data_IF_473882880310
#
_entry.id   IF_473882880310
#
_cell.length_a   1.000
_cell.length_b   1.000
_cell.length_c   1.000
_cell.angle_alpha   90.00
_cell.angle_beta   90.00
_cell.angle_gamma   90.00
#
_symmetry.space_group_name_H-M   'P 1'
#
loop_
_entity.id
_entity.type
_entity.pdbx_description
1 polymer ?
#
# COMPACT_ATOMS: atom_id res chain seq x y z
N UNK A 1 5.25 14.72 10.01
CA UNK A 1 6.43 14.21 9.81
C UNK A 1 6.97 15.50 8.93
N UNK A 2 8.22 15.47 8.70
CA UNK A 2 8.77 16.93 8.01
C UNK A 2 8.76 16.08 6.34
N UNK A 3 8.07 16.27 5.43
CA UNK A 3 7.18 15.77 4.49
C UNK A 3 8.53 16.04 3.22
N UNK A 4 9.34 16.99 3.62
CA UNK A 4 10.43 17.62 2.93
C UNK A 4 11.21 16.75 2.54
N UNK A 5 11.79 15.45 3.58
CA UNK A 5 12.89 14.97 3.81
C UNK A 5 12.44 13.41 3.83
N UNK A 6 11.76 13.07 3.85
CA UNK A 6 11.30 11.33 2.98
C UNK A 6 12.12 10.77 2.56
N UNK A 7 13.68 10.83 2.48
CA UNK A 7 14.49 10.26 1.85
C UNK A 7 14.86 8.78 1.93
N UNK A 8 14.23 8.36 2.83
CA UNK A 8 14.10 6.69 3.58
C UNK A 8 12.77 5.91 2.53
N UNK A 9 12.06 6.87 1.89
CA UNK A 9 10.72 6.39 1.39
C UNK A 9 10.00 5.49 2.62
N UNK A 10 9.70 6.02 3.82
CA UNK A 10 9.06 5.68 4.67
C UNK A 10 7.47 5.38 4.80
N UNK A 11 6.94 6.27 4.14
CA UNK A 11 5.89 6.20 3.38
C UNK A 11 5.28 5.30 2.97
N UNK A 12 6.37 4.51 2.00
CA UNK A 12 6.08 2.87 0.93
C UNK A 12 6.26 1.94 2.24
N UNK A 13 6.67 2.23 3.45
CA UNK A 13 6.50 0.75 4.45
C UNK A 13 5.64 1.05 5.47
N UNK A 14 5.14 2.07 6.05
CA UNK A 14 3.95 2.32 7.29
C UNK A 14 3.34 1.36 7.40
N UNK A 15 2.83 1.48 5.51
CA UNK A 15 1.52 0.80 5.55
C UNK A 15 1.25 -0.56 6.13
N UNK A 16 2.51 -1.21 5.27
CA UNK A 16 3.01 -2.87 5.49
C UNK A 16 2.82 -3.23 7.00
N UNK A 17 3.42 -2.09 7.60
CA UNK A 17 3.56 -2.25 9.06
C UNK A 17 2.91 -2.04 10.29
N UNK A 18 1.72 -0.99 9.89
CA UNK A 18 0.76 -0.91 10.35
C UNK A 18 -0.34 -2.18 10.46
N UNK A 19 -0.48 -2.88 8.96
CA UNK A 19 -1.00 -4.37 9.12
C UNK A 19 -0.54 -5.38 10.03
N UNK A 20 0.72 -5.37 9.74
CA UNK A 20 1.53 -6.28 10.37
C UNK A 20 1.59 -7.00 11.67
N UNK A 21 0.91 -5.33 12.31
CA UNK A 21 1.19 -4.86 14.02
C UNK A 21 -0.19 -4.93 14.01
N UNK A 22 -1.53 -5.01 13.45
CA UNK A 22 -2.52 -4.88 13.60
C UNK A 22 -3.61 -3.31 13.76
N UNK A 23 -2.51 -2.27 13.48
CA UNK A 23 -2.89 -1.41 13.81
C UNK A 23 -3.58 -0.50 12.54
N UNK A 24 -4.90 -0.94 12.44
CA UNK A 24 -5.82 -0.77 11.26
C UNK A 24 -6.78 0.54 11.34
N UNK A 25 -6.75 0.75 12.61
CA UNK A 25 -7.58 1.84 12.96
C UNK A 25 -6.59 3.56 12.83
N UNK A 26 -5.62 3.04 12.67
CA UNK A 26 -4.35 4.07 12.98
C UNK A 26 -4.19 3.72 11.18
N UNK A 27 -3.90 3.42 10.52
CA UNK A 27 -3.84 3.33 8.71
C UNK A 27 -4.93 3.99 8.59
N UNK A 28 -6.03 3.90 9.02
CA UNK A 28 -7.42 4.38 8.29
C UNK A 28 -7.18 5.78 8.65
N UNK A 29 -7.07 6.46 9.88
CA UNK A 29 -7.05 7.64 10.18
C UNK A 29 -5.56 8.66 9.59
N UNK A 30 -4.52 7.95 9.79
CA UNK A 30 -3.42 7.93 9.22
C UNK A 30 -4.00 8.68 7.46
N UNK A 31 -3.94 7.73 6.37
CA UNK A 31 -4.24 7.94 5.20
C UNK A 31 -5.54 9.20 4.92
N UNK A 32 -6.64 9.38 5.79
CA UNK A 32 -7.73 10.32 5.50
C UNK A 32 -6.73 11.70 6.32
N UNK A 33 -5.95 11.62 7.36
CA UNK A 33 -5.80 12.75 7.81
C UNK A 33 -4.25 13.30 7.34
N UNK A 34 -3.90 12.96 6.18
CA UNK A 34 -2.60 13.28 5.57
C UNK A 34 -3.22 14.31 4.83
N UNK A 35 -3.09 15.58 4.90
CA UNK A 35 -3.50 16.59 4.99
C UNK A 35 -2.35 17.39 4.10
N UNK A 36 -2.53 17.59 3.19
CA UNK A 36 -1.41 18.43 2.01
C UNK A 36 -2.72 19.36 1.42
N UNK A 37 -1.99 20.50 1.92
CA UNK A 37 -2.82 21.52 1.33
C UNK A 37 -2.65 21.56 0.00
N UNK A 38 -3.96 21.92 -0.83
CA UNK A 38 -4.19 22.24 -1.98
C UNK A 38 -2.98 23.16 -2.37
N UNK A 39 -2.32 22.76 -3.60
CA UNK A 39 -1.50 24.27 -4.43
C UNK A 39 -2.08 25.30 -4.35
N UNK A 40 -1.33 26.37 -4.29
CA UNK A 40 -2.12 28.04 -4.31
C UNK A 40 -3.14 28.11 -5.88
N UNK A 41 -2.66 27.40 -6.80
CA UNK A 41 -3.45 27.26 -8.61
C UNK A 41 -3.57 26.16 -8.44
N UNK A 42 -4.68 25.48 -8.20
CA UNK A 42 -5.05 24.44 -8.68
C UNK A 42 -6.74 24.58 -9.35
N UNK A 43 -6.68 24.40 -10.47
CA UNK A 43 -7.63 24.50 -11.47
C UNK A 43 -8.51 22.90 -11.60
N UNK A 44 -9.36 22.45 -10.92
CA UNK A 44 -9.83 21.08 -11.22
C UNK A 44 -9.76 20.30 -9.81
N UNK A 45 -10.04 19.37 -9.96
CA UNK A 45 -10.39 17.95 -8.51
C UNK A 45 -9.21 17.76 -7.92
N UNK A 46 -8.78 18.07 -6.52
CA UNK A 46 -7.76 17.50 -5.53
C UNK A 46 -8.05 16.76 -4.59
N UNK A 47 -7.19 15.43 -5.05
CA UNK A 47 -7.68 14.89 -4.11
C UNK A 47 -5.73 14.73 -3.12
N UNK A 48 -6.68 14.64 -1.44
CA UNK A 48 -5.69 14.64 -0.32
C UNK A 48 -5.52 13.32 0.21
N UNK A 49 -6.11 12.51 -0.04
CA UNK A 49 -5.73 11.73 0.81
C UNK A 49 -4.94 10.49 -0.24
N UNK A 50 -3.97 9.87 1.11
CA UNK A 50 -2.57 9.24 0.41
C UNK A 50 -3.07 7.99 -0.30
N UNK A 51 -4.64 7.32 -0.17
CA UNK A 51 -5.14 5.95 -0.89
C UNK A 51 -5.76 6.78 -2.34
N UNK A 52 -5.78 7.86 -2.42
CA UNK A 52 -5.61 8.33 -4.46
C UNK A 52 -4.37 8.62 -4.47
N UNK A 53 -3.87 8.70 -4.01
CA UNK A 53 -2.03 9.12 -4.41
C UNK A 53 -0.90 8.03 -4.60
N UNK A 54 -1.13 7.21 -3.66
CA UNK A 54 -0.20 6.03 -3.27
C UNK A 54 -0.95 4.82 -3.77
N UNK A 55 -0.12 3.53 -4.43
CA UNK A 55 -1.22 2.31 -4.96
C UNK A 55 -0.72 1.78 -3.21
N UNK A 56 0.35 1.69 -2.53
CA UNK A 56 0.69 1.40 -1.48
C UNK A 56 -0.61 1.14 -0.22
N UNK A 57 -1.27 2.71 -0.23
CA UNK A 57 -2.14 3.28 0.82
C UNK A 57 -3.52 2.44 0.43
N UNK A 58 -3.94 2.27 -1.04
CA UNK A 58 -5.16 2.15 -1.86
C UNK A 58 -5.46 0.37 -1.13
N UNK A 59 -4.13 -0.24 -1.36
CA UNK A 59 -4.40 -1.64 -1.41
C UNK A 59 -4.09 -2.10 0.46
N UNK A 60 -3.11 -1.51 0.59
CA UNK A 60 -3.47 -1.39 2.49
C UNK A 60 -4.49 -1.14 3.03
N UNK A 61 -4.88 0.04 2.96
CA UNK A 61 -6.37 0.63 3.32
C UNK A 61 -7.55 -0.58 3.29
N UNK A 62 -7.66 -0.82 1.94
CA UNK A 62 -8.47 -2.12 1.54
C UNK A 62 -8.33 -3.40 1.85
N UNK A 63 -7.18 -4.14 2.26
CA UNK A 63 -6.89 -4.96 3.26
C UNK A 63 -7.04 -5.09 4.50
N UNK A 64 -6.62 -3.70 5.19
CA UNK A 64 -7.13 -3.61 6.73
C UNK A 64 -8.67 -3.69 6.87
N UNK A 65 -9.34 -2.73 6.23
CA UNK A 65 -10.80 -2.84 6.24
C UNK A 65 -11.31 -4.67 6.35
N UNK A 66 -10.52 -5.66 5.53
CA UNK A 66 -10.72 -6.61 5.40
C UNK A 66 -10.50 -7.72 6.49
N UNK A 67 -9.12 -7.08 7.15
CA UNK A 67 -9.04 -8.09 7.99
C UNK A 67 -9.55 -7.19 9.48
N UNK A 68 -10.21 -5.99 9.43
CA UNK A 68 -11.60 -6.23 10.43
C UNK A 68 -12.67 -6.94 10.43
N UNK A 69 -13.29 -7.49 9.13
CA UNK A 69 -14.10 -8.02 9.11
C UNK A 69 -14.33 -9.28 9.87
N UNK A 70 -15.35 -10.32 10.50
CA UNK A 70 -15.57 -11.36 11.35
C UNK A 70 -15.37 -12.62 10.49
N UNK A 71 -15.73 -12.44 8.89
CA UNK A 71 -15.52 -13.58 8.18
C UNK A 71 -14.85 -12.79 7.00
N UNK A 72 -14.03 -14.26 6.36
CA UNK A 72 -13.51 -13.96 4.84
C UNK A 72 -15.19 -13.94 4.16
N UNK A 73 -15.82 -14.66 3.99
CA UNK A 73 -16.94 -15.16 3.26
C UNK A 73 -18.04 -13.59 2.92
N UNK A 74 -18.21 -13.32 4.00
CA UNK A 74 -18.72 -12.09 4.18
C UNK A 74 -18.18 -10.91 3.18
N UNK A 75 -16.71 -10.54 2.91
CA UNK A 75 -16.29 -9.85 1.79
C UNK A 75 -16.34 -10.53 0.77
N UNK A 76 -16.26 -11.70 0.08
CA UNK A 76 -16.92 -12.26 -0.97
C UNK A 76 -17.99 -12.21 -1.66
N UNK A 77 -18.98 -12.38 -0.51
CA UNK A 77 -20.48 -12.06 -1.05
C UNK A 77 -20.65 -10.99 -0.88
N UNK A 78 -19.81 -9.74 -0.16
CA UNK A 78 -20.11 -8.48 -0.66
C UNK A 78 -19.48 -7.83 -2.41
N UNK A 79 -18.25 -7.90 -2.29
CA UNK A 79 -17.92 -8.17 -3.84
C UNK A 79 -19.33 -7.81 -4.78
N UNK A 80 -19.77 -8.82 -5.17
CA UNK A 80 -21.17 -9.43 -6.08
C UNK A 80 -21.99 -7.77 -5.61
N UNK A 81 -22.49 -7.62 -4.26
CA UNK A 81 -23.17 -6.03 -4.05
C UNK A 81 -22.56 -5.02 -4.68
N UNK A 82 -21.34 -4.80 -4.55
CA UNK A 82 -20.55 -3.54 -5.44
C UNK A 82 -21.81 -3.06 -6.41
N UNK A 83 -21.88 -1.81 -6.43
CA UNK A 83 -22.51 -1.15 -7.79
C UNK A 83 -21.42 -0.13 -8.08
N UNK A 84 -21.86 0.23 -9.75
CA UNK A 84 -20.81 1.36 -9.84
C UNK A 84 -20.97 2.49 -9.45
N UNK A 85 -22.42 3.00 -8.71
CA UNK A 85 -22.95 3.83 -7.87
C UNK A 85 -21.46 4.12 -6.33
N UNK A 86 -21.41 2.87 -5.81
CA UNK A 86 -21.44 2.86 -4.73
C UNK A 86 -19.44 3.14 -5.11
N UNK A 87 -18.82 2.64 -6.21
CA UNK A 87 -17.57 2.84 -6.80
C UNK A 87 -17.25 4.61 -6.92
N UNK A 88 -18.49 5.54 -7.63
CA UNK A 88 -18.41 6.50 -7.90
C UNK A 88 -18.56 7.19 -6.69
N UNK A 89 -19.26 7.38 -5.79
CA UNK A 89 -19.54 7.98 -4.53
C UNK A 89 -18.03 7.33 -3.62
N UNK A 90 -17.62 6.54 -3.68
CA UNK A 90 -16.03 6.34 -3.07
C UNK A 90 -15.34 7.24 -3.80
N UNK A 91 -15.14 7.70 -4.85
CA UNK A 91 -13.98 8.56 -5.72
C UNK A 91 -14.25 9.94 -5.79
N UNK A 92 -15.34 10.22 -5.98
CA UNK A 92 -16.15 11.69 -5.86
C UNK A 92 -16.15 12.27 -4.63
N UNK A 93 -16.57 11.82 -3.76
CA UNK A 93 -16.77 11.93 -2.16
C UNK A 93 -15.81 11.14 -1.11
N UNK A 94 -14.67 11.94 -1.11
CA UNK A 94 -13.41 10.84 -0.04
C UNK A 94 -13.99 10.47 1.00
N UNK A 95 -14.09 8.98 1.40
CA UNK A 95 -14.40 8.58 2.30
C UNK A 95 -16.02 8.65 2.73
N UNK A 96 -16.95 7.86 1.35
CA UNK A 96 -17.85 7.38 1.57
C UNK A 96 -18.14 6.44 2.12
N UNK A 97 -18.72 5.91 2.96
CA UNK A 97 -19.61 4.77 3.63
C UNK A 97 -20.65 4.29 3.07
N UNK A 98 -20.55 3.27 2.80
CA UNK A 98 -22.16 2.34 3.04
C UNK A 98 -22.29 2.13 4.20
N UNK A 99 -21.99 2.31 5.16
CA UNK A 99 -22.42 1.77 6.55
C UNK A 99 -22.54 0.13 6.47
N UNK A 100 -21.67 -0.57 5.32
CA UNK A 100 -21.53 -1.96 5.20
C UNK A 100 -20.27 -1.97 5.12
N UNK A 101 -19.64 -3.14 6.33
CA UNK A 101 -18.00 -2.66 6.38
C UNK A 101 -17.59 -4.00 5.47
N UNK A 102 -17.91 -4.55 5.20
CA UNK A 102 -17.76 -5.72 3.88
C UNK A 102 -18.10 -5.30 2.78
N UNK A 103 -18.97 -4.62 2.76
CA UNK A 103 -18.94 -3.58 1.52
C UNK A 103 -17.92 -2.59 1.11
N UNK A 104 -17.99 -1.60 2.16
CA UNK A 104 -16.94 -0.39 2.29
C UNK A 104 -15.35 -1.35 2.22
N UNK A 105 -15.77 -2.28 2.37
CA UNK A 105 -14.03 -2.89 2.11
C UNK A 105 -13.92 -3.59 0.42
N UNK A 106 -14.85 -4.13 0.04
CA UNK A 106 -14.95 -5.06 -0.94
C UNK A 106 -14.92 -3.20 -2.70
N UNK A 107 -15.84 -2.27 -1.82
CA UNK A 107 -15.37 -1.13 -2.64
C UNK A 107 -14.55 -0.80 -2.93
N UNK A 108 -13.18 -0.52 -1.52
CA UNK A 108 -11.97 0.16 -1.18
C UNK A 108 -11.16 -0.92 -2.25
N UNK A 109 -11.48 -2.23 -2.02
CA UNK A 109 -10.32 -2.63 -2.80
C UNK A 109 -10.70 -2.40 -4.47
N UNK A 110 -11.91 -2.60 -4.96
CA UNK A 110 -12.65 -1.99 -5.94
C UNK A 110 -11.76 -1.04 -6.91
N UNK A 111 -12.03 0.24 -6.19
CA UNK A 111 -11.02 1.52 -6.27
C UNK A 111 -10.07 1.03 -6.35
N UNK A 112 -9.47 0.75 -5.13
CA UNK A 112 -7.69 0.80 -5.81
C UNK A 112 -6.82 0.17 -6.90
N UNK A 113 -7.42 -1.51 -7.41
CA UNK A 113 -7.86 -1.78 -8.52
C UNK A 113 -7.54 -0.88 -9.66
N UNK A 114 -9.15 -0.02 -9.56
CA UNK A 114 -9.41 0.85 -10.53
C UNK A 114 -8.44 2.15 -10.90
N UNK A 115 -7.60 2.30 -9.76
CA UNK A 115 -7.10 3.70 -9.47
C UNK A 115 -5.57 2.98 -9.88
N UNK A 116 -5.07 1.66 -9.35
CA UNK A 116 -3.75 1.15 -10.20
C UNK A 116 -3.57 -0.46 -10.53
N UNK A 117 -4.32 -0.86 -11.70
CA UNK A 117 -4.55 -1.59 -11.87
C UNK A 117 -3.60 -2.73 -11.80
N UNK A 118 -2.59 -1.89 -12.75
CA UNK A 118 -1.12 -2.40 -12.59
C UNK A 118 -0.54 -3.75 -11.74
N UNK A 119 -0.96 -3.03 -10.15
CA UNK A 119 -1.05 -3.66 -8.88
C UNK A 119 -1.01 -5.08 -8.81
N UNK A 120 -2.65 -5.19 -9.17
CA UNK A 120 -2.57 -6.94 -9.31
C UNK A 120 -1.72 -7.20 -10.13
N UNK A 121 -1.44 -7.90 -11.48
CA UNK A 121 -0.55 -8.54 -11.51
C UNK A 121 0.59 -8.55 -11.49
N UNK A 122 1.06 -7.40 -10.53
CA UNK A 122 2.39 -7.08 -9.97
C UNK A 122 2.69 -8.13 -9.12
N UNK A 123 1.53 -7.60 -8.21
CA UNK A 123 1.30 -8.46 -6.96
C UNK A 123 1.17 -10.53 -6.85
N UNK A 124 0.56 -10.65 -8.18
CA UNK A 124 -0.06 -11.89 -8.31
C UNK A 124 1.72 -12.45 -8.66
N UNK A 125 2.39 -11.66 -9.66
CA UNK A 125 4.04 -12.06 -10.22
C UNK A 125 4.76 -12.16 -8.67
N UNK A 126 4.56 -11.22 -7.26
CA UNK A 126 5.63 -11.47 -6.89
C UNK A 126 5.04 -12.51 -5.04
N UNK A 127 3.90 -13.22 -5.50
CA UNK A 127 3.23 -14.39 -4.69
C UNK A 127 3.86 -15.64 -5.51
N UNK A 128 4.27 -15.83 -6.83
CA UNK A 128 4.80 -16.65 -7.87
C UNK A 128 3.33 -17.30 -8.01
N UNK A 129 2.35 -17.12 -8.00
CA UNK A 129 0.39 -17.35 -8.15
C UNK A 129 0.45 -17.60 -9.97
N UNK A 130 -0.01 -19.08 -10.10
CA UNK A 130 -0.06 -18.96 -11.54
C UNK A 130 -1.09 -18.25 -12.74
N UNK A 131 -0.48 -17.95 -13.21
CA UNK A 131 -2.12 -16.89 -14.04
C UNK A 131 -2.92 -17.51 -15.37
N UNK A 132 -2.11 -18.60 -15.43
CA UNK A 132 -2.49 -19.75 -16.20
C UNK A 132 -2.63 -20.96 -16.01
N UNK A 133 -3.26 -21.60 -17.01
CA UNK A 133 -3.20 -23.34 -16.76
C UNK A 133 -4.22 -24.20 -16.11
N UNK A 134 -4.38 -25.27 -16.47
CA UNK A 134 -5.81 -25.86 -16.07
C UNK A 134 -5.76 -26.27 -14.44
N UNK A 135 -7.06 -25.82 -14.22
CA UNK A 135 -7.52 -25.66 -12.34
C UNK A 135 -7.21 -25.26 -11.50
N UNK A 136 -6.62 -23.38 -12.42
CA UNK A 136 -6.08 -22.16 -11.55
C UNK A 136 -7.23 -21.29 -11.99
N UNK A 137 -7.27 -20.07 -11.35
CA UNK A 137 -8.22 -19.22 -11.76
C UNK A 137 -7.45 -18.53 -13.31
N UNK A 138 -9.00 -17.79 -14.15
CA UNK A 138 -7.75 -17.35 -15.36
C UNK A 138 -7.41 -15.93 -15.62
N UNK A 139 -6.97 -15.78 -14.58
CA UNK A 139 -5.65 -14.03 -14.50
C UNK A 139 -5.48 -13.78 -15.81
N UNK A 140 -4.68 -14.75 -16.64
CA UNK A 140 -4.31 -14.23 -18.31
C UNK A 140 -5.70 -13.67 -18.91
N UNK A 141 -6.94 -14.34 -19.14
CA UNK A 141 -8.07 -13.81 -19.40
C UNK A 141 -8.79 -12.36 -19.00
N UNK A 142 -8.60 -12.55 -17.53
CA UNK A 142 -8.99 -11.20 -16.69
C UNK A 142 -8.11 -10.14 -17.53
N UNK A 143 -7.06 -10.19 -17.84
CA UNK A 143 -5.82 -9.21 -18.11
C UNK A 143 -6.00 -8.57 -19.40
N UNK A 144 -6.64 -8.92 -20.09
CA UNK A 144 -7.38 -9.00 -21.37
C UNK A 144 -8.48 -7.72 -21.24
N UNK A 145 -9.00 -7.29 -20.25
CA UNK A 145 -9.85 -6.45 -20.18
C UNK A 145 -9.80 -5.29 -19.44
N UNK A 146 -10.64 -4.17 -19.83
CA UNK A 146 -10.30 -2.83 -19.00
C UNK A 146 -11.01 -3.08 -17.73
N UNK A 147 -9.95 -2.77 -16.46
CA UNK A 147 -9.08 -1.49 -16.61
C UNK A 147 -7.59 -2.27 -16.43
N UNK A 148 -7.23 -3.57 -16.95
CA UNK A 148 -6.28 -4.29 -16.98
C UNK A 148 -5.04 -4.36 -18.62
N UNK A 149 -6.16 -4.22 -19.17
CA UNK A 149 -5.62 -4.58 -21.04
C UNK A 149 -4.66 -3.45 -21.15
N UNK A 150 -4.85 -2.53 -20.71
CA UNK A 150 -3.88 -0.95 -21.01
C UNK A 150 -3.64 -0.40 -19.34
N UNK A 151 -3.17 -1.34 -18.46
CA UNK A 151 -2.76 -0.65 -17.26
C UNK A 151 -1.81 0.57 -16.91
N UNK A 152 -0.34 0.37 -18.33
CA UNK A 152 0.76 0.84 -18.38
C UNK A 152 0.33 1.96 -18.98
N UNK A 153 -1.01 2.51 -19.78
CA UNK A 153 -0.64 3.41 -20.88
C UNK A 153 -2.50 4.14 -20.60
N UNK A 154 -3.16 3.45 -20.32
CA UNK A 154 -4.64 4.43 -20.49
C UNK A 154 -5.32 4.71 -19.08
N UNK A 155 -5.10 3.50 -17.97
CA UNK A 155 -5.05 3.14 -17.09
C UNK A 155 -4.65 3.46 -15.76
N UNK A 156 -3.65 4.85 -16.42
CA UNK A 156 -2.73 5.63 -15.07
C UNK A 156 -3.23 7.02 -15.07
N UNK A 157 -2.40 7.44 -14.31
CA UNK A 157 -2.26 8.82 -13.96
C UNK A 157 -1.51 10.25 -14.79
N UNK A 158 -2.19 10.61 -15.22
CA UNK A 158 -1.38 11.66 -16.70
C UNK A 158 0.31 12.12 -15.95
N UNK A 159 0.16 12.79 -14.83
CA UNK A 159 1.10 13.34 -14.30
C UNK A 159 1.97 11.86 -13.85
N UNK A 160 1.44 11.37 -13.02
CA UNK A 160 2.11 10.43 -11.94
C UNK A 160 2.41 9.28 -12.48
N UNK A 161 1.94 8.62 -13.47
CA UNK A 161 1.44 7.38 -13.51
C UNK A 161 3.02 6.22 -13.69
N UNK A 162 4.15 7.02 -14.13
CA UNK A 162 5.00 6.30 -13.92
C UNK A 162 5.64 5.81 -12.43
N UNK A 163 5.83 6.92 -11.54
CA UNK A 163 6.32 6.63 -10.58
C UNK A 163 5.04 5.88 -9.46
N UNK A 164 3.64 5.77 -10.19
CA UNK A 164 3.00 4.88 -9.86
C UNK A 164 3.32 3.60 -10.03
N UNK A 165 3.73 3.37 -11.42
CA UNK A 165 4.12 2.02 -11.84
C UNK A 165 5.76 1.34 -10.92
N UNK A 166 6.35 2.60 -10.50
CA UNK A 166 7.62 2.28 -9.65
C UNK A 166 7.07 1.87 -8.28
N UNK A 167 6.27 2.50 -7.84
CA UNK A 167 5.60 2.15 -6.69
C UNK A 167 4.69 0.78 -6.30
N UNK A 168 3.96 0.56 -6.79
CA UNK A 168 3.44 -0.77 -7.24
C UNK A 168 4.48 -1.34 -7.50
N UNK A 169 5.91 -1.71 -7.84
CA UNK A 169 6.75 -2.69 -8.27
C UNK A 169 7.29 -2.98 -6.40
N UNK A 170 7.53 -1.23 -6.01
CA UNK A 170 8.38 -1.62 -4.44
C UNK A 170 7.16 -1.79 -3.41
N UNK A 171 6.03 -2.01 -3.48
CA UNK A 171 4.82 -2.35 -2.79
C UNK A 171 4.64 -3.78 -2.62
N UNK A 172 4.82 -4.35 -4.15
CA UNK A 172 4.18 -5.58 -4.07
C UNK A 172 5.51 -6.78 -4.35
N UNK A 173 6.80 -6.09 -3.96
CA UNK A 173 8.11 -6.65 -3.74
C UNK A 173 7.94 -6.69 -2.19
N UNK A 174 7.54 -5.84 -1.58
CA UNK A 174 7.29 -5.61 -0.20
C UNK A 174 6.40 -6.58 0.84
N UNK A 175 4.85 -6.53 0.13
CA UNK A 175 3.82 -6.79 1.00
C UNK A 175 3.05 -8.13 0.35
N UNK A 176 3.61 -8.80 -0.71
CA UNK A 176 3.02 -10.17 -1.65
C UNK A 176 3.01 -11.20 -0.20
N UNK A 177 3.44 -11.34 0.71
CA UNK A 177 3.43 -12.51 2.05
C UNK A 177 1.73 -11.66 2.45
N UNK A 178 1.24 -10.81 2.41
CA UNK A 178 -0.06 -10.37 2.77
C UNK A 178 -1.41 -11.00 2.28
N UNK A 179 -0.85 -11.11 0.90
CA UNK A 179 -1.31 -11.40 -0.19
C UNK A 179 -2.08 -12.57 -0.65
N UNK A 180 -0.96 -13.25 -0.19
CA UNK A 180 -0.66 -14.99 -0.15
C UNK A 180 -2.03 -15.80 0.23
N UNK A 181 -2.49 -15.23 1.48
CA UNK A 181 -4.00 -16.28 2.02
C UNK A 181 -5.28 -16.62 0.91
N UNK A 182 -5.41 -17.55 0.87
CA UNK A 182 -6.22 -18.48 -0.45
C UNK A 182 -7.44 -17.38 -0.87
N UNK A 183 -7.96 -17.11 0.68
CA UNK A 183 -9.32 -16.28 0.91
C UNK A 183 -9.00 -14.70 0.40
N UNK A 184 -8.32 -14.38 0.43
CA UNK A 184 -7.69 -12.87 -0.49
C UNK A 184 -7.19 -12.93 -1.72
N UNK A 185 -6.82 -14.07 -2.29
CA UNK A 185 -6.80 -14.37 -3.71
C UNK A 185 -8.23 -14.64 -4.29
N UNK A 186 -8.95 -15.24 -3.62
CA UNK A 186 -10.20 -15.03 -4.05
C UNK A 186 -11.20 -13.65 -4.11
N UNK A 187 -10.67 -13.24 -3.11
CA UNK A 187 -11.50 -12.07 -2.65
C UNK A 187 -11.14 -10.93 -4.04
N UNK A 188 -9.58 -10.89 -3.91
CA UNK A 188 -9.09 -10.01 -5.42
C UNK A 188 -9.53 -10.50 -6.63
N UNK A 189 -9.57 -11.82 -7.11
CA UNK A 189 -10.09 -12.29 -8.34
C UNK A 189 -11.82 -11.85 -8.26
N UNK A 190 -12.27 -11.99 -7.68
CA UNK A 190 -13.98 -11.38 -7.55
C UNK A 190 -14.29 -10.20 -7.72
N UNK A 191 -13.16 -9.52 -7.03
CA UNK A 191 -13.09 -8.05 -6.97
C UNK A 191 -12.59 -7.47 -8.74
N UNK A 192 -11.72 -8.10 -9.24
CA UNK A 192 -11.47 -8.09 -10.63
C UNK A 192 -12.02 -8.17 -11.77
N UNK A 193 -12.97 -9.65 -11.51
CA UNK A 193 -14.30 -9.16 -12.22
C UNK A 193 -15.20 -8.70 -11.95
N UNK A 194 -15.61 -8.71 -11.14
CA UNK A 194 -16.64 -7.89 -10.57
C UNK A 194 -16.54 -6.10 -11.64
N UNK A 195 -15.38 -6.04 -11.20
CA UNK A 195 -14.72 -4.46 -11.54
C UNK A 195 -14.69 -4.59 -13.28
N UNK A 196 -14.60 -5.78 -14.17
CA UNK A 196 -14.77 -5.71 -15.50
C UNK A 196 -16.01 -5.07 -15.66
N UNK A 197 -16.86 -6.11 -15.30
CA UNK A 197 -18.64 -5.51 -15.34
C UNK A 197 -18.99 -4.32 -15.37
N UNK A 198 -18.09 -3.80 -14.38
CA UNK A 198 -18.65 -2.17 -13.83
C UNK A 198 -17.89 -1.08 -14.80
N UNK A 199 -16.89 -1.47 -15.07
CA UNK A 199 -15.29 -1.04 -16.03
C UNK A 199 -16.30 0.51 -16.96
N UNK A 200 -16.99 -0.29 -17.56
CA UNK A 200 -17.81 1.00 -18.73
C UNK A 200 -18.70 2.09 -18.13
N UNK A 201 -19.13 1.90 -17.12
CA UNK A 201 -19.97 3.02 -16.05
C UNK A 201 -19.10 3.78 -15.26
N UNK A 202 -17.93 3.28 -15.27
CA UNK A 202 -16.59 3.97 -14.40
C UNK A 202 -15.68 5.02 -15.35
N UNK A 203 -15.46 5.24 -16.86
CA UNK A 203 -14.90 6.05 -17.28
C UNK A 203 -14.79 6.55 -16.97
N UNK A 204 -15.94 7.78 -16.80
CA UNK A 204 -15.39 9.67 -16.40
C UNK A 204 -15.27 9.64 -15.00
N UNK A 205 -15.41 8.77 -13.56
CA UNK A 205 -14.90 9.10 -12.45
C UNK A 205 -13.38 8.51 -12.84
N UNK A 206 -13.08 7.65 -13.36
CA UNK A 206 -11.48 7.40 -13.84
C UNK A 206 -10.78 8.33 -14.56
N UNK A 207 -11.60 8.91 -15.39
CA UNK A 207 -11.09 10.21 -16.39
C UNK A 207 -10.84 11.26 -15.02
N UNK A 208 -11.94 11.62 -14.58
CA UNK A 208 -11.62 12.84 -13.38
C UNK A 208 -10.62 12.23 -12.65
N UNK A 209 -10.15 11.10 -12.03
CA UNK A 209 -9.08 10.87 -10.79
C UNK A 209 -7.38 10.72 -12.08
N UNK A 210 -7.50 10.27 -13.07
CA UNK A 210 -6.38 10.56 -13.84
C UNK A 210 -5.37 11.94 -14.40
N UNK A 211 -6.84 12.86 -14.38
CA UNK A 211 -5.98 14.30 -14.94
C UNK A 211 -6.33 15.37 -13.44
N UNK A 212 -6.47 14.65 -12.13
CA UNK A 212 -6.44 15.57 -11.24
C UNK A 212 -5.36 15.86 -10.32
N UNK A 213 -5.61 16.74 -9.59
CA UNK A 213 -4.30 17.04 -8.35
C UNK A 213 -3.98 16.31 -7.70
N UNK A 214 -2.75 15.33 -7.43
CA UNK A 214 -2.45 14.97 -6.24
C UNK A 214 -1.68 15.06 -5.72
N UNK A 215 -1.11 15.24 -4.27
CA UNK A 215 -0.04 15.58 -3.02
C UNK A 215 1.31 15.82 -4.27
N UNK A 216 2.14 16.78 -4.25
CA UNK A 216 3.45 16.87 -4.47
C UNK A 216 4.29 15.57 -4.45
N UNK A 217 4.26 15.42 -2.82
CA UNK A 217 5.17 14.20 -2.51
C UNK A 217 5.06 13.01 -3.15
N UNK A 218 4.02 12.68 -4.18
CA UNK A 218 4.20 11.41 -5.00
C UNK A 218 5.33 11.57 -6.20
N UNK A 219 5.60 12.94 -6.68
CA UNK A 219 7.17 13.39 -7.57
C UNK A 219 7.82 13.00 -6.69
N UNK A 220 7.98 12.74 -5.66
CA UNK A 220 9.16 12.52 -4.94
C UNK A 220 9.86 11.19 -4.92
N UNK A 221 8.77 10.23 -5.53
CA UNK A 221 9.26 8.92 -5.26
C UNK A 221 10.09 8.51 -6.57
N UNK A 222 10.68 9.35 -7.27
CA UNK A 222 10.74 8.87 -8.65
C UNK A 222 11.96 7.88 -9.43
N UNK A 223 13.12 8.20 -7.85
CA UNK A 223 14.06 7.49 -7.38
C UNK A 223 13.38 6.39 -6.62
N UNK A 224 12.67 5.77 -6.26
CA UNK A 224 11.99 3.97 -5.73
C UNK A 224 12.92 3.10 -6.51
N UNK A 225 14.10 2.29 -6.12
CA UNK A 225 14.69 1.27 -6.32
C UNK A 225 13.46 -0.50 -5.82
N UNK A 226 13.12 -0.52 -6.72
CA UNK A 226 12.32 -2.16 -5.74
C UNK A 226 13.14 -3.08 -5.08
N UNK A 227 14.44 -2.92 -4.84
CA UNK A 227 15.69 -3.38 -4.40
C UNK A 227 15.91 -3.07 -2.86
N UNK A 228 15.19 -1.98 -2.45
CA UNK A 228 15.37 -1.17 -0.98
C UNK A 228 13.72 -2.17 -0.19
N UNK A 229 12.94 -3.33 -1.03
CA UNK A 229 11.96 -3.14 -0.31
C UNK A 229 11.94 -4.78 -0.24
N UNK A 230 12.90 -5.48 -0.76
CA UNK A 230 13.23 -6.94 -0.65
C UNK A 230 13.08 -7.78 0.08
N UNK A 231 11.37 -8.62 0.91
CA UNK A 231 11.51 -8.92 2.07
C UNK A 231 12.90 -9.60 3.06
N UNK A 232 13.73 -10.26 2.22
CA UNK A 232 14.86 -10.81 3.09
C UNK A 232 15.58 -9.72 4.34
N UNK A 233 15.14 -8.62 4.61
CA UNK A 233 15.38 -8.32 6.43
C UNK A 233 13.98 -7.73 6.65
N UNK A 234 13.66 -8.06 7.95
CA UNK A 234 12.37 -8.18 8.42
C UNK A 234 13.10 -6.23 9.64
N UNK A 235 14.26 -5.73 8.98
CA UNK A 235 14.62 -4.37 9.49
C UNK A 235 13.82 -3.10 9.10
N UNK A 236 13.96 -2.17 9.79
CA UNK A 236 13.67 -1.46 9.25
C UNK A 236 14.98 -0.90 7.59
N UNK A 237 14.05 -0.15 6.77
CA UNK A 237 15.28 0.16 5.65
C UNK A 237 16.32 0.45 5.61
N UNK A 238 17.18 0.14 5.00
CA UNK A 238 18.77 0.45 5.42
C UNK A 238 19.33 1.58 5.33
N UNK A 239 18.64 2.60 4.21
CA UNK A 239 18.24 4.16 4.10
C UNK A 239 18.34 4.30 5.67
N UNK A 240 17.26 3.97 6.65
CA UNK A 240 16.48 4.83 7.76
C UNK A 240 17.86 4.34 9.10
N UNK A 241 18.56 3.66 8.55
CA UNK A 241 20.08 3.21 9.47
C UNK A 241 21.45 4.27 8.99
N UNK A 242 21.52 4.55 7.71
CA UNK A 242 22.20 4.95 7.30
C UNK A 242 22.28 6.29 6.92
N UNK A 243 21.05 6.89 6.73
CA UNK A 243 21.13 8.20 7.19
C UNK A 243 21.69 8.95 8.51
N UNK A 244 21.94 8.50 9.96
CA UNK A 244 22.29 7.85 11.05
C UNK A 244 23.54 7.68 10.71
N UNK A 245 24.74 8.48 10.66
CA UNK A 245 25.69 8.37 10.23
C UNK A 245 26.36 7.45 11.77
N UNK A 246 25.85 8.51 12.63
CA UNK A 246 26.63 8.26 13.90
C UNK A 246 26.10 6.12 14.48
N UNK A 247 24.82 6.22 14.49
CA UNK A 247 24.65 5.02 15.24
C UNK A 247 24.84 3.81 14.04
N UNK A 248 25.32 3.73 12.65
CA UNK A 248 25.67 3.14 11.70
C UNK A 248 26.87 2.93 12.07
N UNK A 249 27.82 3.63 12.56
CA UNK A 249 29.44 3.38 12.82
C UNK A 249 29.93 2.80 14.19
N UNK A 250 28.42 2.74 14.69
CA UNK A 250 28.64 2.27 16.71
C UNK A 250 27.93 0.72 16.54
N UNK A 251 26.69 0.60 15.39
CA UNK A 251 25.98 -0.79 15.53
C UNK A 251 26.15 -1.50 14.25
N UNK A 252 26.87 -0.97 13.07
CA UNK A 252 26.69 -1.65 11.77
C UNK A 252 27.56 -2.55 11.60
N UNK A 253 29.05 -2.60 12.44
CA UNK A 253 29.54 -3.42 12.26
C UNK A 253 29.33 -4.75 12.94
N UNK A 254 28.30 -4.78 13.99
CA UNK A 254 28.38 -6.33 14.35
C UNK A 254 26.95 -6.96 13.86
N UNK A 255 26.00 -6.26 12.95
CA UNK A 255 25.24 -6.66 11.75
C UNK A 255 25.93 -7.38 10.95
N UNK A 256 27.45 -7.65 10.46
CA UNK A 256 28.20 -7.84 9.60
C UNK A 256 28.46 -9.38 10.09
N UNK A 257 28.77 -9.81 10.99
CA UNK A 257 28.93 -10.95 11.86
C UNK A 257 28.01 -12.06 12.46
N UNK A 258 26.77 -11.69 12.90
CA UNK A 258 26.02 -12.50 13.37
C UNK A 258 24.65 -13.72 12.02
N UNK A 259 25.45 -14.42 11.63
CA UNK A 259 24.44 -15.23 10.73
C UNK A 259 23.71 -16.41 11.67
N UNK A 260 23.28 -15.74 13.01
CA UNK A 260 22.55 -16.66 13.89
C UNK A 260 21.32 -16.10 14.78
N UNK A 261 20.23 -16.63 13.81
CA UNK A 261 18.58 -16.73 14.64
C UNK A 261 17.95 -15.93 15.40
N UNK A 262 18.32 -15.15 16.10
CA UNK A 262 17.88 -14.31 17.44
C UNK A 262 17.79 -13.03 17.18
N UNK A 263 17.99 -12.08 16.04
CA UNK A 263 18.23 -10.81 16.60
C UNK A 263 16.62 -10.16 17.11
N UNK A 264 16.90 -9.71 18.21
CA UNK A 264 15.88 -8.83 19.01
C UNK A 264 16.49 -7.65 18.99
N UNK A 265 15.52 -6.57 17.92
CA UNK A 265 15.89 -5.07 17.44
C UNK A 265 15.35 -4.27 19.23
N UNK A 266 16.04 -3.69 20.05
CA UNK A 266 15.86 -2.65 21.07
C UNK A 266 15.95 -1.55 21.09
N UNK A 267 14.73 -0.66 21.36
CA UNK A 267 14.53 0.58 20.81
C UNK A 267 15.23 1.73 22.10
N UNK A 268 15.95 2.79 21.34
CA UNK A 268 16.46 3.55 22.68
C UNK A 268 15.49 5.04 22.34
N UNK A 269 14.80 5.65 22.80
CA UNK A 269 14.46 6.81 22.85
C UNK A 269 15.55 8.39 22.49
N UNK A 270 16.57 7.54 22.26
CA UNK A 270 17.64 8.41 22.40
C UNK A 270 18.12 8.20 20.65
N UNK A 271 16.87 7.43 20.08
CA UNK A 271 16.85 7.15 18.36
C UNK A 271 16.10 8.43 17.51
N UNK A 272 16.60 8.34 16.50
CA UNK A 272 15.70 8.90 15.19
C UNK A 272 14.02 8.97 15.34
N UNK A 273 13.16 10.02 15.78
CA UNK A 273 11.76 9.92 16.17
C UNK A 273 10.83 9.16 15.18
N UNK A 274 11.26 9.33 13.76
CA UNK A 274 10.75 8.37 13.34
C UNK A 274 11.20 6.64 13.34
N UNK A 275 12.45 6.55 13.50
CA UNK A 275 12.86 4.92 13.85
C UNK A 275 12.21 4.50 14.92
N UNK A 276 12.11 5.27 15.95
CA UNK A 276 11.18 4.97 17.27
C UNK A 276 9.93 4.79 16.99
N UNK A 277 9.41 5.63 16.55
CA UNK A 277 7.85 5.63 16.03
C UNK A 277 7.69 3.95 15.02
N UNK A 278 8.99 3.88 13.82
CA UNK A 278 8.41 2.78 13.27
C UNK A 278 8.78 1.63 13.17
N UNK A 279 9.47 1.60 14.64
CA UNK A 279 9.64 0.21 15.60
C UNK A 279 8.98 0.34 16.69
N UNK A 280 8.46 1.03 17.47
CA UNK A 280 7.53 1.27 18.10
C UNK A 280 6.12 0.36 17.53
N UNK A 281 5.63 0.32 16.08
CA UNK A 281 5.18 -0.05 15.45
C UNK A 281 5.13 -1.50 15.36
N UNK A 282 6.56 -2.22 15.41
CA UNK A 282 6.80 -3.70 15.13
C UNK A 282 6.63 -4.52 16.64
N UNK A 283 6.01 -5.39 16.90
CA UNK A 283 5.43 -6.53 17.81
C UNK A 283 6.72 -6.94 18.04
N UNK A 284 7.87 -6.97 17.73
CA UNK A 284 9.09 -8.07 18.19
C UNK A 284 10.03 -6.65 18.99
N UNK A 285 10.17 -5.59 18.69
CA UNK A 285 10.52 -4.65 19.20
C UNK A 285 10.28 -4.35 21.21
N UNK A 286 11.24 -3.95 21.42
CA UNK A 286 10.91 -3.76 23.19
C UNK A 286 11.98 -2.11 23.27
N UNK A 287 10.86 -1.08 23.78
CA UNK A 287 11.19 0.31 24.05
C UNK A 287 12.33 0.14 25.20
N UNK A 288 13.82 0.45 25.23
CA UNK A 288 15.00 0.69 26.08
C UNK A 288 14.60 1.59 26.33
N UNK A 289 14.05 1.75 28.03
CA UNK A 289 13.57 2.91 28.52
C UNK A 289 15.07 3.39 29.23
N UNK A 290 16.16 2.60 29.48
CA UNK A 290 17.24 2.83 30.18
C UNK A 290 18.48 2.95 29.18
N UNK A 291 18.52 2.56 28.03
CA UNK A 291 19.84 3.08 27.05
C UNK A 291 20.92 2.12 26.95
N UNK A 292 20.41 0.81 27.83
CA UNK A 292 21.52 0.16 28.30
C UNK A 292 21.41 -1.24 27.32
N UNK A 293 19.90 -1.56 27.06
CA UNK A 293 20.03 -2.95 26.45
C UNK A 293 19.63 -2.48 24.58
N UNK A 294 19.62 -1.88 23.94
CA UNK A 294 20.01 -1.48 22.80
C UNK A 294 21.46 -2.30 22.06
N UNK A 295 21.34 -3.59 21.88
CA UNK A 295 22.04 -4.07 21.65
C UNK A 295 23.24 -3.28 20.54
N UNK A 296 24.48 -3.44 20.33
CA UNK A 296 25.41 -2.89 19.93
C UNK A 296 24.91 -3.78 18.09
#
# INVERSE_FOLDING_TARGET
MDDEQDRVHALMHIDTYAIRSHEYDWLHRFVASFVAPPPAAHDGVYYSALDFAMPNFAFSEALARYQQLPTADEASAAVKRVTAEDLRRAIIIENASTGDSALDASVALMKAILLFPYTVRTLLIAMSTPLSGDGHKPWEDLFRNPPFSDARTYFMHEKFGSIHLLMTEAYAEKAWQLWKPAQLQDWLFSASQRLIELSPDLEGVRRRWSTSTLPDLVGRYADISKSEFTVNSPMLPRALFEADNKLFRTYGADLRRGGSGDSRANVSLESNPLVAFVQSLMPWSRVDYTGTEAEP
#
